data_IF_055671640728
#
_entry.id   IF_055671640728
#
_cell.length_a   1.000
_cell.length_b   1.000
_cell.length_c   1.000
_cell.angle_alpha   90.00
_cell.angle_beta   90.00
_cell.angle_gamma   90.00
#
_symmetry.space_group_name_H-M   'P 1'
#
loop_
_entity.id
_entity.type
_entity.pdbx_description
1 polymer ?
#
# COMPACT_ATOMS: atom_id res chain seq x y z
N UNK A 1 -17.25 -9.81 12.82
CA UNK A 1 -15.85 -9.18 12.43
C UNK A 1 -16.09 -8.14 13.37
N UNK A 2 -17.12 -7.16 12.94
CA UNK A 2 -17.06 -5.72 13.92
C UNK A 2 -16.31 -5.98 15.54
N UNK A 3 -16.96 -7.19 16.24
CA UNK A 3 -16.35 -6.84 17.28
C UNK A 3 -15.11 -6.97 18.10
N UNK A 4 -14.54 -7.49 17.33
CA UNK A 4 -12.94 -7.29 17.07
C UNK A 4 -11.83 -6.54 16.91
N UNK A 5 -12.18 -5.67 16.12
CA UNK A 5 -12.01 -4.45 16.00
C UNK A 5 -12.21 -3.25 16.45
N UNK A 6 -10.93 -2.04 16.75
CA UNK A 6 -11.25 -0.67 16.99
C UNK A 6 -11.93 -0.06 15.86
N UNK A 7 -13.33 0.28 15.81
CA UNK A 7 -14.37 0.96 14.75
C UNK A 7 -13.84 2.66 14.62
N UNK A 8 -13.51 2.53 15.85
CA UNK A 8 -12.91 4.68 16.06
C UNK A 8 -11.95 4.72 14.70
N UNK A 9 -11.15 3.98 14.52
CA UNK A 9 -10.03 4.03 13.69
C UNK A 9 -9.91 4.35 12.31
N UNK A 10 -9.63 5.10 11.69
CA UNK A 10 -9.37 5.02 10.41
C UNK A 10 -9.16 3.98 9.46
N UNK A 11 -8.28 3.01 9.89
CA UNK A 11 -7.76 1.98 9.02
C UNK A 11 -8.70 0.79 8.65
N UNK A 12 -9.28 0.63 9.99
CA UNK A 12 -10.61 -0.38 10.33
C UNK A 12 -12.02 0.52 9.37
N UNK A 13 -12.51 1.57 9.77
CA UNK A 13 -13.39 1.74 8.71
C UNK A 13 -12.95 2.02 7.35
N UNK A 14 -11.80 2.09 6.90
CA UNK A 14 -11.24 2.34 5.50
C UNK A 14 -12.16 0.79 5.11
N UNK A 15 -11.10 0.06 5.46
CA UNK A 15 -11.42 -1.95 5.12
C UNK A 15 -12.69 -2.12 5.36
N UNK A 16 -13.17 -1.87 6.38
CA UNK A 16 -15.05 -2.32 6.57
C UNK A 16 -15.60 -2.07 5.43
N UNK A 17 -15.20 -0.60 4.88
CA UNK A 17 -16.02 -0.14 3.35
C UNK A 17 -15.52 -0.98 2.28
N UNK A 18 -14.29 -1.09 2.04
CA UNK A 18 -13.87 -1.77 0.91
C UNK A 18 -14.11 -3.46 1.24
N UNK A 19 -14.23 -4.05 2.84
CA UNK A 19 -15.25 -5.06 2.25
C UNK A 19 -16.71 -5.65 2.14
N UNK A 20 -17.07 -4.31 2.24
CA UNK A 20 -18.66 -4.37 1.82
C UNK A 20 -18.92 -3.82 0.17
N UNK A 21 -17.59 -2.98 -0.10
CA UNK A 21 -17.70 -2.81 -1.90
C UNK A 21 -17.32 -4.07 -2.50
N UNK A 22 -15.92 -4.78 -2.05
CA UNK A 22 -15.85 -6.08 -2.79
C UNK A 22 -16.29 -7.23 -2.49
N UNK A 23 -17.66 -7.21 -1.68
CA UNK A 23 -18.12 -8.62 -0.67
C UNK A 23 -18.63 -9.31 -1.94
N UNK A 24 -19.10 -9.32 -3.01
CA UNK A 24 -19.81 -10.03 -4.18
C UNK A 24 -18.72 -10.02 -5.02
N UNK A 25 -18.36 -11.57 -5.93
CA UNK A 25 -17.29 -11.45 -6.58
C UNK A 25 -17.73 -11.36 -8.59
N UNK A 26 -16.66 -10.64 -8.81
CA UNK A 26 -17.28 -9.43 -10.37
C UNK A 26 -16.64 -10.87 -11.41
N UNK A 27 -16.95 -11.13 -12.43
CA UNK A 27 -16.10 -11.94 -13.28
C UNK A 27 -14.74 -11.73 -13.61
N UNK A 28 -14.13 -10.18 -13.57
CA UNK A 28 -12.76 -9.95 -13.70
C UNK A 28 -11.58 -10.36 -12.28
N UNK A 29 -12.87 -9.76 -11.17
CA UNK A 29 -11.74 -10.58 -10.12
C UNK A 29 -12.99 -10.65 -8.53
N UNK A 30 -12.25 -10.65 -7.59
CA UNK A 30 -13.01 -11.24 -6.34
C UNK A 30 -11.82 -10.46 -4.95
N UNK A 31 -12.20 -10.45 -3.75
CA UNK A 31 -11.01 -10.02 -2.61
C UNK A 31 -11.90 -9.94 -1.26
N UNK A 32 -11.33 -10.58 -0.80
CA UNK A 32 -12.26 -11.01 1.24
C UNK A 32 -11.15 -10.65 2.46
N UNK A 33 -11.23 -9.88 3.20
CA UNK A 33 -10.33 -9.93 4.49
C UNK A 33 -10.79 -11.43 5.30
N UNK A 34 -9.97 -12.27 5.62
CA UNK A 34 -9.50 -13.64 6.44
C UNK A 34 -10.83 -13.10 7.38
N UNK A 35 -11.30 -14.18 7.93
CA UNK A 35 -12.58 -14.30 9.16
C UNK A 35 -12.07 -13.82 9.96
N UNK A 36 -10.52 -13.97 10.51
CA UNK A 36 -9.89 -13.51 11.92
C UNK A 36 -8.72 -12.17 11.72
N UNK A 37 -8.54 -11.92 10.71
CA UNK A 37 -7.82 -11.15 10.12
C UNK A 37 -8.29 -10.38 9.21
N UNK A 38 -8.72 -8.69 9.64
CA UNK A 38 -8.95 -7.86 8.79
C UNK A 38 -7.88 -7.16 7.70
N UNK A 39 -6.33 -7.51 8.21
CA UNK A 39 -5.44 -7.03 7.40
C UNK A 39 -4.83 -7.58 6.58
N UNK A 40 -5.30 -8.96 6.69
CA UNK A 40 -4.98 -10.10 5.89
C UNK A 40 -6.01 -10.22 4.56
N UNK A 41 -5.99 -10.28 3.24
CA UNK A 41 -7.00 -10.60 2.38
C UNK A 41 -6.64 -11.20 1.17
N UNK A 42 -6.90 -12.15 0.93
CA UNK A 42 -7.82 -13.38 -0.28
C UNK A 42 -8.12 -12.85 -1.10
N UNK A 43 -7.59 -13.15 -2.35
CA UNK A 43 -8.02 -12.49 -3.86
C UNK A 43 -7.41 -13.11 -5.02
N UNK A 44 -8.27 -13.35 -5.95
CA UNK A 44 -8.53 -13.69 -7.40
C UNK A 44 -9.00 -12.75 -8.27
N UNK A 45 -7.60 -12.62 -9.51
CA UNK A 45 -8.39 -12.26 -10.53
C UNK A 45 -8.14 -13.25 -11.97
N UNK A 46 -9.07 -12.55 -12.81
CA UNK A 46 -8.40 -13.38 -14.06
C UNK A 46 -7.33 -12.55 -14.65
N UNK A 47 -6.99 -13.70 -15.89
CA UNK A 47 -6.42 -12.98 -16.80
C UNK A 47 -6.14 -12.07 -17.80
N UNK A 48 -5.90 -10.88 -17.93
CA UNK A 48 -6.04 -9.88 -19.26
C UNK A 48 -6.28 -10.43 -20.40
N UNK A 49 -7.46 -10.32 -21.33
CA UNK A 49 -7.91 -10.42 -22.35
C UNK A 49 -6.31 -9.97 -23.78
N UNK A 50 -6.48 -10.82 -24.92
CA UNK A 50 -5.88 -10.33 -25.48
C UNK A 50 -4.04 -10.47 -24.93
N UNK A 51 -3.85 -11.11 -23.54
CA UNK A 51 -2.67 -11.76 -23.35
C UNK A 51 -2.31 -13.24 -23.40
N UNK A 52 -0.68 -13.37 -22.82
CA UNK A 52 -0.35 -14.77 -22.84
C UNK A 52 -1.23 -15.46 -20.91
N UNK A 53 -1.41 -14.48 -20.55
CA UNK A 53 -2.43 -14.90 -19.33
C UNK A 53 -3.66 -15.09 -19.37
N UNK A 54 -4.42 -14.96 -20.50
CA UNK A 54 -5.97 -15.14 -20.62
C UNK A 54 -5.89 -16.38 -20.71
N UNK A 55 -7.48 -16.75 -20.23
CA UNK A 55 -8.15 -17.95 -19.64
C UNK A 55 -7.64 -18.17 -17.92
N UNK A 56 -6.45 -17.67 -17.50
CA UNK A 56 -6.18 -18.01 -16.59
C UNK A 56 -7.21 -17.40 -15.34
N UNK A 57 -7.04 -17.76 -14.26
CA UNK A 57 -7.76 -17.47 -13.22
C UNK A 57 -6.52 -17.29 -11.61
N UNK A 58 -6.21 -16.29 -11.36
CA UNK A 58 -4.64 -16.48 -10.38
C UNK A 58 -5.03 -15.80 -8.82
N UNK A 59 -5.04 -16.67 -7.71
CA UNK A 59 -4.90 -16.15 -6.23
C UNK A 59 -3.78 -15.61 -6.21
N UNK A 60 -4.11 -14.87 -4.81
CA UNK A 60 -3.03 -14.25 -4.43
C UNK A 60 -3.45 -13.59 -2.82
N UNK A 61 -2.90 -13.12 -2.05
CA UNK A 61 -3.05 -12.42 -1.08
C UNK A 61 -2.39 -10.83 -0.69
N UNK A 62 -3.18 -10.15 0.09
CA UNK A 62 -2.86 -8.49 -0.07
C UNK A 62 -2.67 -8.93 1.77
N UNK A 63 -1.41 -8.39 1.95
CA UNK A 63 -1.23 -7.84 3.66
C UNK A 63 -1.18 -6.34 3.98
N UNK A 64 -1.71 -5.77 4.42
CA UNK A 64 -2.06 -4.56 4.81
C UNK A 64 -1.73 -3.67 5.97
N UNK A 65 -0.73 -3.10 6.25
CA UNK A 65 -0.11 -2.45 7.32
C UNK A 65 -1.16 -1.35 8.04
N UNK A 66 -1.11 -1.46 9.47
CA UNK A 66 -1.58 -0.68 10.30
C UNK A 66 -2.34 1.05 9.70
N UNK A 67 -1.17 1.22 9.65
CA UNK A 67 -1.25 2.58 8.70
C UNK A 67 -1.75 2.97 7.33
N UNK A 68 -2.70 1.71 7.01
CA UNK A 68 -3.30 1.70 5.56
C UNK A 68 -4.71 2.84 5.83
N UNK A 69 -5.33 3.75 5.01
CA UNK A 69 -4.42 3.40 3.35
C UNK A 69 -3.40 4.69 3.31
N UNK A 70 -2.54 5.40 4.41
CA UNK A 70 -1.34 5.78 4.59
C UNK A 70 -0.22 5.23 3.67
N UNK A 71 -0.44 3.83 4.36
CA UNK A 71 1.06 3.29 3.48
C UNK A 71 0.49 2.20 2.31
N UNK A 72 0.90 1.70 1.78
CA UNK A 72 0.84 0.94 0.27
C UNK A 72 0.85 -0.34 1.25
N UNK A 73 -0.57 -1.85 0.79
CA UNK A 73 -0.24 -3.08 1.14
C UNK A 73 0.97 -3.29 0.21
N UNK A 74 1.27 -4.74 0.47
CA UNK A 74 2.33 -5.56 0.01
C UNK A 74 1.61 -7.14 -0.61
N UNK A 75 1.75 -7.14 -1.80
CA UNK A 75 0.60 -8.15 -2.64
C UNK A 75 1.68 -9.28 -2.95
N UNK A 76 1.20 -10.51 -2.99
CA UNK A 76 1.61 -11.61 -2.94
C UNK A 76 0.68 -12.61 -3.81
N UNK A 77 1.35 -13.49 -5.30
CA UNK A 77 0.80 -14.54 -5.64
C UNK A 77 0.57 -15.92 -5.06
N UNK A 78 -0.06 -16.25 -5.23
CA UNK A 78 -0.03 -17.63 -4.63
C UNK A 78 -0.61 -19.05 -5.86
N UNK A 79 -0.69 -18.12 -7.19
CA UNK A 79 -0.84 -19.33 -8.59
C UNK A 79 -0.12 -18.99 -9.27
N UNK A 80 0.80 -20.29 -9.57
CA UNK A 80 1.55 -20.29 -10.34
C UNK A 80 1.41 -19.36 -12.09
N UNK A 81 2.34 -18.50 -12.87
CA UNK A 81 2.08 -17.60 -13.46
C UNK A 81 2.82 -17.37 -14.73
N UNK A 82 4.18 -17.22 -14.11
CA UNK A 82 5.64 -16.89 -15.02
C UNK A 82 5.53 -15.93 -15.34
N UNK A 83 5.32 -14.97 -14.32
CA UNK A 83 5.11 -13.09 -14.46
C UNK A 83 5.98 -12.81 -12.88
N UNK A 84 5.69 -13.51 -11.75
CA UNK A 84 5.74 -12.95 -10.66
C UNK A 84 5.63 -14.48 -9.71
N UNK A 85 7.20 -14.54 -8.79
CA UNK A 85 7.50 -15.44 -8.05
C UNK A 85 6.60 -15.79 -7.05
N UNK A 86 5.86 -16.64 -7.20
CA UNK A 86 5.00 -17.45 -6.11
C UNK A 86 5.57 -17.47 -4.36
N UNK A 87 4.25 -16.70 -3.86
CA UNK A 87 4.67 -16.49 -2.06
C UNK A 87 5.28 -15.24 -1.87
N UNK A 88 6.33 -14.96 -2.76
CA UNK A 88 6.60 -13.78 -2.64
C UNK A 88 6.37 -12.60 -2.92
N UNK A 89 6.83 -11.05 -2.13
CA UNK A 89 6.30 -10.13 -2.31
C UNK A 89 6.45 -9.32 -3.79
N UNK A 90 5.25 -8.93 -4.74
CA UNK A 90 6.10 -8.60 -5.91
C UNK A 90 6.20 -6.89 -5.46
N UNK A 91 7.02 -6.28 -6.63
CA UNK A 91 6.84 -4.93 -6.47
C UNK A 91 6.45 -4.00 -7.63
N UNK A 92 5.00 -3.70 -7.49
CA UNK A 92 4.77 -2.66 -9.09
C UNK A 92 4.63 -1.11 -7.92
N UNK A 93 4.06 -0.46 -8.75
CA UNK A 93 4.37 0.40 -8.76
C UNK A 93 2.61 1.39 -7.32
N UNK A 94 1.92 0.80 -7.21
CA UNK A 94 1.05 -0.07 -6.11
C UNK A 94 1.22 -0.38 -4.79
N UNK A 95 2.66 -1.03 -4.65
CA UNK A 95 2.78 -1.68 -3.61
C UNK A 95 4.48 -1.06 -2.84
N UNK A 96 4.26 -2.08 -1.63
CA UNK A 96 5.05 -0.83 -0.81
C UNK A 96 7.29 -1.53 -0.90
N UNK A 97 7.20 -1.36 -2.15
CA UNK A 97 8.57 -1.24 -2.52
C UNK A 97 8.82 0.40 -2.92
N UNK A 98 7.50 0.75 -3.51
CA UNK A 98 7.80 2.33 -4.00
C UNK A 98 6.74 3.14 -3.17
N UNK A 99 6.89 3.68 -1.75
CA UNK A 99 5.94 4.21 -1.28
C UNK A 99 5.34 5.58 -1.56
N UNK A 100 6.68 6.14 -2.25
CA UNK A 100 6.34 7.51 -2.86
C UNK A 100 5.12 7.28 -3.97
N UNK A 101 5.16 6.81 -4.77
CA UNK A 101 4.29 6.30 -5.82
C UNK A 101 2.37 6.14 -5.32
N UNK A 102 2.27 5.63 -4.55
CA UNK A 102 1.06 5.27 -3.78
C UNK A 102 0.27 6.53 -3.20
N UNK A 103 -0.81 6.55 -3.38
CA UNK A 103 -1.97 7.68 -3.48
C UNK A 103 -2.83 6.77 -2.17
N UNK A 104 -2.85 7.48 -1.46
CA UNK A 104 -4.03 7.14 -0.16
C UNK A 104 -5.27 6.74 -0.48
N UNK A 105 -5.51 7.65 -1.76
CA UNK A 105 -7.13 7.33 -2.65
C UNK A 105 -7.57 6.42 -3.40
N UNK A 106 -6.13 5.48 -3.23
CA UNK A 106 -6.49 4.21 -4.03
C UNK A 106 -6.54 2.90 -2.99
N UNK A 107 -7.81 2.06 -3.73
CA UNK A 107 -8.30 1.08 -2.85
C UNK A 107 -8.05 -0.51 -2.93
N UNK A 108 -8.12 -1.37 -2.61
CA UNK A 108 -8.04 -2.63 -2.96
C UNK A 108 -8.50 -3.10 -4.10
N UNK A 109 -9.84 -2.73 -4.63
CA UNK A 109 -9.93 -2.31 -6.33
C UNK A 109 -9.24 -2.04 -6.86
N UNK A 110 -8.62 -0.48 -6.89
CA UNK A 110 -7.83 -0.22 -7.33
C UNK A 110 -6.32 -1.08 -7.22
N UNK A 111 -5.78 -1.78 -6.66
CA UNK A 111 -4.85 -2.23 -6.52
C UNK A 111 -5.01 -4.22 -7.10
N UNK A 112 -6.29 -4.13 -7.56
CA UNK A 112 -6.87 -5.86 -8.49
C UNK A 112 -6.21 -5.65 -9.60
N UNK A 113 -7.18 -4.21 -10.21
CA UNK A 113 -6.96 -3.87 -11.46
C UNK A 113 -5.94 -3.24 -12.11
N UNK A 114 -4.79 -3.12 -11.00
CA UNK A 114 -3.74 -2.58 -11.19
C UNK A 114 -2.48 -4.01 -11.50
N UNK A 115 -3.32 -5.28 -10.74
CA UNK A 115 -2.28 -5.98 -10.86
C UNK A 115 -2.71 -6.91 -11.86
N UNK A 116 -3.84 -6.87 -12.24
CA UNK A 116 -4.70 -7.46 -14.19
C UNK A 116 -3.79 -6.36 -15.05
N UNK A 117 -3.72 -5.19 -15.21
CA UNK A 117 -3.54 -4.06 -15.95
C UNK A 117 -1.90 -4.22 -16.30
N UNK A 118 -0.49 -4.38 -14.79
CA UNK A 118 0.79 -5.00 -15.26
C UNK A 118 1.13 -6.21 -15.37
N UNK A 119 0.00 -7.35 -15.68
CA UNK A 119 0.27 -8.38 -15.54
C UNK A 119 1.36 -9.01 -16.95
N UNK A 120 0.61 -8.34 -18.47
CA UNK A 120 1.07 -8.35 -19.28
C UNK A 120 2.39 -7.00 -19.66
N UNK A 121 2.54 -6.51 -18.91
CA UNK A 121 3.67 -5.95 -19.29
C UNK A 121 5.19 -6.14 -19.21
N UNK A 122 6.32 -5.84 -19.04
CA UNK A 122 7.80 -6.34 -19.01
C UNK A 122 8.41 -6.30 -17.64
N UNK A 123 9.00 -7.37 -17.48
CA UNK A 123 9.51 -7.75 -16.12
C UNK A 123 10.81 -6.53 -15.74
N UNK A 124 11.32 -6.54 -16.06
CA UNK A 124 12.59 -5.07 -16.46
C UNK A 124 13.51 -5.37 -14.86
N UNK A 125 13.52 -6.60 -14.73
CA UNK A 125 14.50 -6.73 -13.30
C UNK A 125 13.40 -6.64 -12.12
N UNK A 126 12.22 -6.30 -11.99
CA UNK A 126 11.53 -5.82 -10.64
C UNK A 126 11.44 -7.27 -9.69
N UNK A 127 11.70 -7.14 -8.20
CA UNK A 127 11.70 -8.21 -7.22
C UNK A 127 10.57 -8.97 -7.61
N UNK A 128 10.97 -9.77 -7.31
CA UNK A 128 9.65 -11.63 -7.37
C UNK A 128 9.17 -11.04 -8.66
N UNK A 129 9.83 -10.54 -10.16
CA UNK A 129 9.45 -10.83 -11.19
C UNK A 129 10.08 -12.51 -11.87
N UNK A 130 9.37 -12.52 -12.73
CA UNK A 130 9.93 -13.47 -13.70
C UNK A 130 9.54 -13.67 -15.27
N UNK A 131 10.74 -13.91 -16.24
CA UNK A 131 10.53 -13.61 -17.91
C UNK A 131 10.28 -14.90 -18.59
N UNK A 132 9.30 -15.61 -17.97
CA UNK A 132 9.03 -17.09 -18.67
C UNK A 132 8.12 -16.60 -19.84
N UNK A 133 7.88 -17.90 -21.19
CA UNK A 133 7.64 -17.60 -22.52
C UNK A 133 6.33 -17.43 -22.75
N UNK A 134 6.40 -16.78 -23.63
CA UNK A 134 4.54 -16.80 -24.05
C UNK A 134 3.12 -17.57 -23.79
N UNK A 135 4.63 -19.06 -24.18
CA UNK A 135 4.17 -20.51 -24.16
C UNK A 135 3.81 -21.30 -23.00
N UNK A 136 4.59 -21.11 -22.06
CA UNK A 136 5.00 -21.41 -20.88
C UNK A 136 3.94 -20.53 -19.93
N UNK A 137 3.48 -19.40 -20.34
CA UNK A 137 2.54 -17.84 -19.09
C UNK A 137 0.99 -19.04 -19.77
N UNK A 138 0.84 -19.09 -21.26
CA UNK A 138 -0.46 -19.80 -21.60
C UNK A 138 -0.56 -21.58 -21.11
N UNK A 139 0.64 -22.19 -20.84
CA UNK A 139 0.22 -23.18 -20.07
C UNK A 139 0.14 -23.46 -18.83
N UNK A 140 0.78 -22.17 -17.86
CA UNK A 140 0.12 -21.89 -16.49
C UNK A 140 -1.13 -21.30 -16.82
N UNK A 141 -1.70 -20.55 -17.20
CA UNK A 141 -3.09 -19.94 -17.31
C UNK A 141 -3.91 -21.37 -17.75
N UNK A 142 -4.02 -22.34 -18.41
CA UNK A 142 -5.01 -22.91 -18.12
C UNK A 142 -4.70 -23.71 -16.73
N UNK A 143 -3.36 -24.38 -16.93
CA UNK A 143 -3.38 -24.41 -15.14
C UNK A 143 -3.36 -24.36 -14.00
N UNK A 144 -3.55 -23.13 -13.83
CA UNK A 144 -4.44 -22.14 -12.55
C UNK A 144 -5.78 -22.36 -12.69
N UNK A 145 -6.74 -22.86 -13.42
CA UNK A 145 -8.36 -22.60 -13.17
C UNK A 145 -8.48 -24.34 -12.26
N UNK A 146 -7.33 -25.05 -12.55
CA UNK A 146 -7.70 -26.17 -11.79
C UNK A 146 -6.64 -26.01 -9.84
N UNK A 147 -6.36 -24.93 -10.14
CA UNK A 147 -5.78 -24.58 -8.23
C UNK A 147 -6.71 -24.35 -7.38
N UNK A 148 -6.31 -24.98 -6.46
CA UNK A 148 -6.95 -24.26 -5.42
C UNK A 148 -6.56 -24.01 -3.97
N UNK A 149 -6.34 -22.71 -3.55
CA UNK A 149 -5.76 -22.36 -1.78
C UNK A 149 -5.87 -22.81 -0.97
N UNK A 150 -5.06 -23.83 -0.59
CA UNK A 150 -4.67 -24.51 1.16
C UNK A 150 -5.14 -23.47 2.09
N UNK A 151 -5.05 -22.78 2.27
CA UNK A 151 -4.99 -21.40 3.14
C UNK A 151 -6.99 -21.21 3.54
N UNK A 152 -7.43 -20.80 2.18
CA UNK A 152 -9.09 -20.05 2.05
C UNK A 152 -9.52 -21.12 1.83
N UNK A 153 -9.25 -22.37 1.06
CA UNK A 153 -10.24 -23.69 0.44
C UNK A 153 -10.60 -23.17 -0.98
N UNK A 154 -10.76 -21.59 -1.14
CA UNK A 154 -11.16 -21.35 -2.86
C UNK A 154 -10.62 -22.07 -4.41
N UNK A 155 -11.40 -22.56 -4.51
CA UNK A 155 -11.16 -22.93 -5.87
C UNK A 155 -11.73 -21.89 -7.44
N UNK A 156 -9.88 -21.96 -7.89
CA UNK A 156 -10.20 -20.90 -9.50
C UNK A 156 -11.05 -21.26 -10.32
N UNK A 157 -11.85 -22.39 -10.22
CA UNK A 157 -12.76 -22.86 -11.13
C UNK A 157 -14.41 -22.00 -10.64
N UNK A 158 -14.56 -21.62 -9.79
CA UNK A 158 -15.55 -21.06 -8.53
C UNK A 158 -15.61 -19.92 -8.82
N UNK A 159 -14.10 -19.51 -8.56
CA UNK A 159 -13.96 -17.91 -7.47
C UNK A 159 -14.43 -16.97 -7.85
N UNK A 160 -14.87 -16.26 -9.46
CA UNK A 160 -15.05 -15.61 -10.00
C UNK A 160 -16.02 -15.87 -10.63
N UNK A 161 -17.13 -15.00 -10.78
CA UNK A 161 -18.75 -15.06 -11.94
C UNK A 161 -17.68 -15.65 -13.61
N UNK A 162 -18.82 -16.13 -14.21
CA UNK A 162 -18.67 -16.57 -15.60
C UNK A 162 -18.53 -15.08 -17.04
N UNK A 163 -17.96 -15.10 -17.64
CA UNK A 163 -17.37 -14.20 -18.83
C UNK A 163 -19.05 -14.37 -19.83
N UNK A 164 -20.15 -13.19 -19.48
CA UNK A 164 -21.20 -13.43 -19.90
C UNK A 164 -20.89 -12.87 -22.10
N UNK A 165 -21.45 -13.86 -22.58
CA UNK A 165 -20.55 -13.76 -24.17
C UNK A 165 -21.02 -12.79 -25.06
N UNK A 166 -21.73 -11.81 -24.63
CA UNK A 166 -21.71 -10.15 -24.86
C UNK A 166 -20.49 -9.37 -24.46
N UNK A 167 -20.17 -9.62 -23.93
CA UNK A 167 -19.09 -8.62 -23.03
C UNK A 167 -17.79 -8.41 -23.59
N UNK A 168 -17.42 -8.87 -24.54
CA UNK A 168 -16.34 -8.38 -25.53
C UNK A 168 -15.57 -7.63 -25.68
N UNK A 169 -14.31 -7.29 -24.63
CA UNK A 169 -13.83 -6.27 -23.94
C UNK A 169 -13.92 -5.60 -22.80
N UNK A 170 -15.06 -5.58 -21.83
CA UNK A 170 -15.41 -5.03 -21.03
C UNK A 170 -15.16 -3.88 -20.63
N UNK A 171 -15.82 -3.02 -19.80
CA UNK A 171 -15.32 -1.64 -19.89
C UNK A 171 -14.63 -1.72 -18.10
N UNK A 172 -14.20 -2.93 -17.59
CA UNK A 172 -13.22 -3.23 -16.39
C UNK A 172 -11.98 -3.63 -17.00
N UNK A 173 -11.83 -4.15 -18.18
CA UNK A 173 -10.71 -4.36 -18.97
C UNK A 173 -10.03 -2.76 -19.34
N UNK A 174 -10.42 -2.11 -19.86
CA UNK A 174 -10.79 -0.56 -20.04
C UNK A 174 -9.95 0.28 -19.47
N UNK A 175 -10.97 -0.06 -18.12
CA UNK A 175 -10.39 0.72 -16.74
C UNK A 175 -9.14 -0.11 -16.32
N UNK A 176 -8.80 -1.00 -16.23
CA UNK A 176 -7.69 -1.98 -15.87
C UNK A 176 -6.33 -1.51 -16.92
N UNK A 177 -6.44 -1.63 -18.19
CA UNK A 177 -5.61 -1.18 -19.27
C UNK A 177 -5.01 0.34 -19.05
N UNK A 178 -6.28 1.59 -18.76
CA UNK A 178 -5.95 2.96 -18.44
C UNK A 178 -5.60 3.09 -17.25
N UNK A 179 -6.06 2.47 -16.17
CA UNK A 179 -5.46 2.39 -14.36
C UNK A 179 -3.74 2.20 -14.64
N UNK A 180 -3.60 1.16 -15.01
CA UNK A 180 -2.40 0.51 -14.91
C UNK A 180 -0.99 1.79 -15.66
N UNK A 181 -1.36 2.10 -17.07
CA UNK A 181 -1.40 3.53 -18.02
C UNK A 181 -0.58 4.76 -16.95
N UNK A 182 -1.76 4.84 -16.06
CA UNK A 182 -1.76 6.18 -15.33
C UNK A 182 -0.98 5.82 -14.46
N UNK A 183 -0.98 4.67 -13.45
CA UNK A 183 0.16 4.20 -12.38
C UNK A 183 1.22 4.51 -12.87
N UNK A 184 1.71 4.08 -14.15
CA UNK A 184 2.98 3.89 -14.72
C UNK A 184 3.66 4.94 -14.74
N UNK A 185 2.65 5.91 -15.80
CA UNK A 185 3.06 7.77 -16.12
C UNK A 185 3.41 8.15 -14.70
N UNK A 186 2.42 8.14 -13.46
CA UNK A 186 3.00 8.46 -12.24
C UNK A 186 4.04 8.23 -11.75
N UNK A 187 4.50 7.09 -11.95
CA UNK A 187 5.46 6.47 -11.53
C UNK A 187 6.92 7.20 -11.81
N UNK A 188 7.11 7.13 -13.32
CA UNK A 188 8.08 7.58 -14.19
C UNK A 188 7.69 8.87 -13.89
N UNK A 189 6.99 9.96 -13.68
CA UNK A 189 6.91 11.45 -13.25
C UNK A 189 7.66 11.44 -11.88
N UNK A 190 7.12 11.01 -11.15
CA UNK A 190 7.73 11.01 -9.89
C UNK A 190 8.94 10.48 -9.60
N UNK A 191 9.86 9.86 -10.42
CA UNK A 191 10.99 9.34 -10.18
C UNK A 191 11.81 10.42 -10.92
N UNK A 192 11.60 10.87 -11.88
CA UNK A 192 12.49 11.93 -12.89
C UNK A 192 12.30 13.09 -11.99
N UNK A 193 11.34 13.65 -11.10
CA UNK A 193 11.28 14.90 -9.85
C UNK A 193 12.59 14.41 -9.03
N UNK A 194 12.82 13.43 -8.67
CA UNK A 194 14.15 13.26 -8.26
C UNK A 194 15.51 12.89 -8.67
N UNK A 195 15.29 12.78 -9.68
CA UNK A 195 16.85 12.78 -10.69
C UNK A 195 17.52 14.68 -10.79
N UNK A 196 16.21 15.49 -10.89
CA UNK A 196 16.52 16.42 -10.97
C UNK A 196 17.03 17.01 -9.37
N UNK A 197 16.85 16.50 -8.20
CA UNK A 197 17.17 16.98 -7.01
C UNK A 197 17.87 16.38 -6.41
N UNK A 198 19.82 16.85 -7.21
CA UNK A 198 20.86 16.73 -6.91
C UNK A 198 21.32 17.56 -5.48
N UNK A 199 22.33 17.72 -5.08
CA UNK A 199 22.86 17.89 -3.77
C UNK A 199 23.86 19.00 -4.06
N UNK A 200 23.33 19.93 -3.59
CA UNK A 200 24.26 21.77 -3.37
C UNK A 200 25.28 21.59 -2.80
N UNK A 201 26.50 20.69 -3.28
CA UNK A 201 27.39 20.35 -2.78
C UNK A 201 28.45 22.11 -3.04
N UNK A 202 28.91 23.08 -1.50
CA UNK A 202 29.67 23.86 -1.41
C UNK A 202 30.98 23.27 -1.43
N UNK A 203 31.35 23.84 -2.40
CA UNK A 203 32.96 24.68 -2.68
C UNK A 203 32.90 25.99 -3.38
N UNK A 204 33.66 26.62 -3.02
CA UNK A 204 33.70 28.09 -3.32
C UNK A 204 35.58 27.91 -3.61
N UNK A 205 35.50 28.84 -4.64
CA UNK A 205 37.14 29.29 -4.40
C UNK A 205 37.49 30.05 -5.94
N UNK A 206 38.15 31.11 -5.80
CA UNK A 206 38.34 32.55 -6.02
C UNK A 206 39.32 32.66 -7.38
N UNK A 207 39.24 33.21 -8.83
CA UNK A 207 39.53 34.37 -8.75
C UNK A 207 39.46 35.08 -10.63
N UNK A 208 39.44 36.48 -10.64
CA UNK A 208 40.09 37.58 -11.37
C UNK A 208 39.33 37.71 -12.35
N UNK A 209 38.47 38.40 -13.15
CA UNK A 209 38.37 39.48 -14.06
C UNK A 209 39.34 40.03 -15.23
N UNK A 210 38.74 40.48 -16.35
CA UNK A 210 39.21 41.67 -17.30
C UNK A 210 39.67 40.25 -18.49
N UNK A 211 39.28 41.07 -19.53
CA UNK A 211 39.47 42.19 -20.39
C UNK A 211 38.41 42.12 -21.96
N UNK A 212 37.71 43.21 -21.95
CA UNK A 212 37.15 44.14 -23.54
C UNK A 212 36.85 43.97 -24.16
N UNK A 213 35.81 44.66 -24.84
CA UNK A 213 34.85 45.05 -26.39
C UNK A 213 35.95 44.94 -27.34
N UNK A 214 35.93 45.55 -29.10
CA UNK A 214 34.19 45.74 -28.93
C UNK A 214 33.47 45.47 -30.49
N UNK A 215 32.50 46.31 -30.84
CA UNK A 215 32.49 46.56 -32.18
C UNK A 215 31.61 45.29 -33.30
N UNK A 216 30.69 45.55 -34.33
CA UNK A 216 29.76 46.51 -34.37
C UNK A 216 28.46 46.50 -35.24
N UNK A 217 27.38 47.24 -36.13
CA UNK A 217 26.84 47.74 -37.36
C UNK A 217 25.64 46.52 -36.63
N UNK A 218 23.97 47.20 -37.04
CA UNK A 218 23.87 48.26 -37.47
C UNK A 218 22.37 48.70 -38.16
N UNK A 219 22.04 49.63 -37.73
CA UNK A 219 20.55 50.15 -38.31
C UNK A 219 19.21 49.95 -38.72
N UNK A 220 18.04 50.49 -38.76
CA UNK A 220 17.77 51.79 -38.14
C UNK A 220 16.25 51.80 -38.81
N UNK A 221 15.24 52.35 -37.84
CA UNK A 221 13.64 52.90 -37.94
C UNK A 221 12.57 52.61 -37.38
N UNK A 222 11.89 53.37 -37.03
CA UNK A 222 10.86 54.52 -36.80
C UNK A 222 10.23 54.87 -36.12
N UNK A 223 10.02 55.76 -35.14
CA UNK A 223 8.59 56.33 -34.19
C UNK A 223 7.76 57.24 -35.07
N UNK A 224 6.54 58.17 -34.67
CA UNK A 224 6.62 57.88 -33.08
C UNK A 224 5.09 58.08 -33.12
N UNK A 225 4.36 58.65 -31.79
CA UNK A 225 2.89 59.13 -31.48
C UNK A 225 2.85 60.31 -31.37
N UNK A 226 1.76 61.01 -31.20
CA UNK A 226 1.29 61.49 -29.58
C UNK A 226 0.35 61.75 -29.07
N UNK A 227 0.35 62.17 -27.67
CA UNK A 227 -0.55 63.05 -26.89
C UNK A 227 -2.33 63.01 -26.95
N UNK A 228 -3.21 63.78 -26.01
CA UNK A 228 -3.02 63.64 -24.53
C UNK A 228 -4.78 64.26 -24.49
N UNK A 229 -5.15 64.05 -23.02
CA UNK A 229 -5.59 65.33 -22.40
C UNK A 229 -7.47 64.93 -22.51
N UNK A 230 -7.89 64.94 -21.39
CA UNK A 230 -9.51 66.23 -21.27
C UNK A 230 -10.56 65.87 -21.67
N UNK A 231 -11.94 65.82 -21.18
CA UNK A 231 -12.20 66.44 -19.69
C UNK A 231 -13.20 65.59 -19.06
N UNK A 232 -13.68 65.98 -18.19
CA UNK A 232 -14.99 65.68 -17.28
C UNK A 232 -15.93 65.50 -17.87
N UNK A 233 -17.61 65.25 -16.99
CA UNK A 233 -17.62 65.36 -15.56
C UNK A 233 -18.50 64.54 -14.74
N UNK A 234 -19.07 64.42 -13.58
CA UNK A 234 -19.83 64.59 -12.70
C UNK A 234 -21.13 63.52 -12.11
N UNK A 235 -21.70 63.32 -10.92
CA UNK A 235 -23.20 62.94 -10.35
C UNK A 235 -23.03 61.43 -10.76
N UNK A 236 -23.98 61.34 -8.85
CA UNK A 236 -23.51 61.68 -7.87
C UNK A 236 -24.22 60.29 -6.74
N UNK A 237 -23.84 60.92 -5.40
CA UNK A 237 -24.40 60.78 -3.81
C UNK A 237 -25.03 59.49 -3.95
N UNK A 238 -24.91 58.72 -2.52
CA UNK A 238 -24.70 59.53 -1.73
C UNK A 238 -24.70 58.48 -0.04
N UNK A 239 -23.64 58.20 0.96
CA UNK A 239 -23.87 57.60 2.07
C UNK A 239 -25.21 58.12 3.20
N UNK A 240 -24.95 57.07 4.28
CA UNK A 240 -24.41 57.07 5.47
C UNK A 240 -25.08 55.57 6.32
N UNK A 241 -24.20 54.84 6.97
CA UNK A 241 -23.35 55.21 8.33
C UNK A 241 -23.41 55.51 9.33
N UNK A 242 -23.68 55.03 10.33
CA UNK A 242 -23.20 55.60 12.05
C UNK A 242 -22.84 53.89 12.63
N UNK A 243 -22.56 54.36 14.31
CA UNK A 243 -21.56 53.82 15.26
C UNK A 243 -21.98 53.23 16.14
N UNK A 244 -20.66 53.04 17.65
CA UNK A 244 -21.17 51.99 18.71
C UNK A 244 -21.49 53.47 19.97
N UNK A 245 -21.05 52.86 21.16
CA UNK A 245 -21.01 51.52 21.32
C UNK A 245 -22.14 51.06 22.27
N UNK A 246 -22.18 50.71 23.70
CA UNK A 246 -21.60 51.15 24.98
C UNK A 246 -21.35 49.35 25.59
N UNK A 247 -20.49 49.61 27.16
CA UNK A 247 -20.69 48.59 27.58
C UNK A 247 -20.91 48.56 29.35
N UNK A 248 -21.12 47.12 29.71
CA UNK A 248 -20.67 46.63 31.07
C UNK A 248 -20.23 45.28 31.57
N UNK A 249 -19.62 44.98 32.50
CA UNK A 249 -18.48 43.60 32.43
C UNK A 249 -19.08 43.14 33.72
N UNK A 250 -18.75 41.30 33.51
CA UNK A 250 -18.04 40.69 34.31
C UNK A 250 -16.79 39.44 34.16
N UNK A 251 -16.12 39.10 34.93
CA UNK A 251 -14.44 38.55 34.93
C UNK A 251 -15.03 36.88 35.46
N UNK A 252 -14.28 35.93 34.39
CA UNK A 252 -14.09 34.43 34.77
C UNK A 252 -12.65 33.89 34.92
N UNK A 253 -11.78 34.30 35.32
CA UNK A 253 -10.20 33.22 34.88
C UNK A 253 -10.49 31.86 34.83
N UNK A 254 -10.23 31.38 33.93
CA UNK A 254 -9.43 29.61 33.47
C UNK A 254 -7.97 29.80 33.76
N UNK A 255 -7.63 28.80 34.62
CA UNK A 255 -6.00 28.37 34.86
C UNK A 255 -5.77 27.84 33.53
N UNK A 256 -4.44 27.90 33.10
CA UNK A 256 -3.82 27.41 31.94
C UNK A 256 -3.06 26.02 32.52
N UNK A 257 -3.57 25.09 31.04
CA UNK A 257 -2.27 23.73 30.98
C UNK A 257 -1.56 23.54 31.94
N UNK A 258 -0.44 24.65 31.63
CA UNK A 258 0.80 24.75 32.45
C UNK A 258 1.15 24.74 33.68
N UNK A 259 -0.26 24.95 34.96
CA UNK A 259 -0.36 25.29 36.24
C UNK A 259 -0.59 24.04 37.02
N UNK A 260 -1.70 23.09 35.66
CA UNK A 260 -2.26 22.03 36.21
C UNK A 260 -1.05 20.93 36.52
N UNK A 261 -0.18 20.56 35.56
CA UNK A 261 1.11 20.03 35.79
C UNK A 261 2.28 20.23 36.46
N UNK A 262 2.21 20.74 37.25
CA UNK A 262 2.85 21.43 39.16
C UNK A 262 2.31 20.65 40.36
N UNK A 263 0.88 20.53 40.15
CA UNK A 263 0.37 20.39 41.23
C UNK A 263 0.34 18.92 41.74
N UNK A 264 0.33 17.91 40.82
CA UNK A 264 0.54 16.42 41.04
C UNK A 264 2.03 15.93 41.57
N UNK A 265 3.02 16.79 41.25
CA UNK A 265 4.21 16.28 41.44
C UNK A 265 4.92 16.25 43.28
N UNK A 266 3.79 16.73 43.98
CA UNK A 266 4.34 16.31 45.39
C UNK A 266 3.87 15.68 46.63
N UNK A 267 3.04 14.65 45.92
CA UNK A 267 2.20 13.76 46.42
C UNK A 267 2.69 12.23 46.23
N UNK A 268 4.12 11.70 46.04
CA UNK A 268 4.77 10.51 46.35
C UNK A 268 6.21 10.71 47.75
N UNK A 269 6.34 10.40 48.94
CA UNK A 269 7.58 9.95 49.48
C UNK A 269 7.10 8.74 49.64
N UNK A 270 8.69 7.80 50.04
CA UNK A 270 8.52 6.72 50.54
C UNK A 270 8.16 6.05 51.94
N UNK A 271 8.24 5.10 52.23
CA UNK A 271 8.11 4.69 53.87
C UNK A 271 9.89 3.52 53.19
N UNK A 272 10.79 3.66 54.34
CA UNK A 272 12.17 2.83 54.11
C UNK A 272 11.70 1.62 54.27
N UNK A 273 13.18 1.10 53.99
CA UNK A 273 13.87 -0.65 54.33
C UNK A 273 14.60 -0.93 55.58
N UNK A 274 13.82 -1.94 55.89
CA UNK A 274 14.27 -3.12 56.56
C UNK A 274 13.30 -4.31 56.85
N UNK A 275 13.34 -5.34 56.73
CA UNK A 275 14.76 -6.17 57.31
C UNK A 275 15.21 -7.65 56.69
N UNK A 276 16.12 -8.41 57.05
CA UNK A 276 17.08 -9.36 56.62
C UNK A 276 16.44 -10.51 57.06
N UNK A 277 16.73 -12.10 56.56
CA UNK A 277 16.40 -13.14 56.86
C UNK A 277 15.18 -14.24 56.74
N UNK A 278 14.73 -14.60 56.01
CA UNK A 278 13.71 -16.38 56.03
C UNK A 278 14.51 -17.26 55.47
N UNK A 279 14.27 -18.28 55.48
CA UNK A 279 15.11 -19.29 54.93
C UNK A 279 14.57 -19.48 52.92
N UNK A 280 15.63 -20.19 52.37
CA UNK A 280 15.84 -20.66 51.27
C UNK A 280 14.93 -21.97 50.75
N UNK A 281 13.78 -21.72 50.56
CA UNK A 281 12.97 -23.20 49.87
C UNK A 281 13.59 -22.94 48.25
N UNK A 282 14.26 -24.32 47.91
CA UNK A 282 14.30 -24.55 46.25
C UNK A 282 13.36 -25.02 45.51
N UNK A 283 13.07 -23.37 44.83
CA UNK A 283 12.01 -24.12 43.65
C UNK A 283 12.03 -25.13 42.72
N UNK A 284 11.87 -25.69 42.83
CA UNK A 284 11.28 -27.15 41.61
C UNK A 284 11.18 -26.46 40.43
N UNK A 285 11.77 -26.22 39.19
CA UNK A 285 11.93 -25.46 38.11
C UNK A 285 10.85 -26.56 37.09
N UNK A 286 9.36 -26.72 37.42
CA UNK A 286 8.69 -27.39 36.98
C UNK A 286 7.98 -27.40 35.16
N UNK A 287 8.83 -25.80 35.40
CA UNK A 287 8.38 -25.77 33.12
C UNK A 287 9.73 -26.11 32.60
N UNK A 288 10.73 -26.42 33.26
CA UNK A 288 11.48 -27.21 31.94
C UNK A 288 11.13 -28.65 31.54
N UNK A 289 10.54 -29.39 32.54
CA UNK A 289 10.48 -30.87 31.92
C UNK A 289 9.04 -30.64 31.34
N UNK A 290 8.24 -29.89 31.45
CA UNK A 290 6.60 -29.88 30.58
C UNK A 290 7.44 -29.38 29.12
N UNK A 291 8.54 -28.49 29.30
CA UNK A 291 8.97 -28.03 27.90
C UNK A 291 9.58 -29.35 27.11
N UNK A 292 10.65 -30.02 27.58
CA UNK A 292 11.43 -31.12 27.35
C UNK A 292 10.41 -32.21 26.86
N UNK A 293 9.68 -32.75 27.38
CA UNK A 293 8.84 -33.24 27.10
C UNK A 293 7.82 -33.22 25.62
N UNK A 294 7.07 -31.92 25.51
CA UNK A 294 6.43 -31.38 24.39
C UNK A 294 7.78 -31.45 23.22
N UNK A 295 9.09 -30.84 23.57
CA UNK A 295 10.17 -30.72 22.11
C UNK A 295 10.19 -32.43 21.87
N UNK A 296 10.59 -33.51 22.66
CA UNK A 296 10.20 -34.68 22.64
C UNK A 296 9.41 -35.17 21.77
N UNK A 297 8.06 -35.45 21.94
CA UNK A 297 7.10 -35.67 21.43
C UNK A 297 6.94 -34.70 20.07
N UNK A 298 6.73 -33.65 19.99
CA UNK A 298 6.82 -32.86 18.70
C UNK A 298 8.14 -33.51 18.09
N UNK A 299 9.59 -33.97 17.78
CA UNK A 299 10.40 -34.80 17.55
C UNK A 299 9.92 -35.73 17.06
N UNK A 300 9.24 -37.19 17.70
CA UNK A 300 8.86 -38.16 17.24
C UNK A 300 7.89 -37.95 16.48
N UNK A 301 6.87 -37.19 16.48
CA UNK A 301 5.46 -36.99 15.74
C UNK A 301 6.15 -36.62 14.01
N UNK A 302 7.76 -35.02 14.12
CA UNK A 302 7.71 -34.96 12.79
C UNK A 302 8.41 -36.01 12.27
N UNK A 303 9.10 -36.80 13.41
CA UNK A 303 9.70 -37.98 12.33
C UNK A 303 9.20 -38.93 11.61
N UNK A 304 7.76 -39.33 12.62
CA UNK A 304 6.92 -40.33 12.27
C UNK A 304 5.72 -39.57 10.81
N UNK A 305 5.91 -38.54 10.94
CA UNK A 305 5.46 -38.09 9.24
C UNK A 305 6.47 -37.78 8.39
N UNK A 306 7.59 -38.11 8.21
CA UNK A 306 9.13 -37.64 7.38
C UNK A 306 8.76 -39.40 7.42
N UNK A 307 9.01 -40.23 8.27
CA UNK A 307 9.03 -41.85 7.94
C UNK A 307 7.87 -42.29 7.19
N UNK A 308 6.57 -41.87 7.28
CA UNK A 308 4.59 -41.84 6.42
C UNK A 308 5.09 -41.08 5.05
N UNK A 309 5.58 -40.69 5.11
CA UNK A 309 6.10 -39.57 3.79
C UNK A 309 6.77 -40.64 2.83
N UNK A 310 8.06 -41.14 3.58
CA UNK A 310 9.25 -41.92 2.66
C UNK A 310 8.68 -43.16 2.55
N UNK A 311 7.90 -44.26 3.52
CA UNK A 311 7.01 -44.97 3.06
C UNK A 311 5.92 -44.88 1.75
N UNK A 312 5.36 -44.00 1.66
CA UNK A 312 4.35 -43.98 0.83
C UNK A 312 5.11 -43.51 -0.47
N UNK A 313 6.43 -42.72 -0.51
CA UNK A 313 7.19 -42.53 -1.84
C UNK A 313 7.47 -43.87 -2.19
N UNK A 314 8.13 -44.48 -1.52
CA UNK A 314 8.85 -45.61 -2.00
C UNK A 314 7.93 -47.14 -2.54
N UNK A 315 6.60 -46.88 -1.69
CA UNK A 315 5.62 -48.20 -2.30
C UNK A 315 5.15 -47.93 -3.81
N UNK A 316 5.15 -46.86 -4.26
CA UNK A 316 5.31 -46.13 -5.79
C UNK A 316 6.52 -46.80 -6.74
N UNK A 317 7.19 -47.28 -5.95
CA UNK A 317 8.25 -47.43 -6.64
C UNK A 317 8.52 -49.28 -6.85
N UNK A 318 7.51 -49.74 -6.41
CA UNK A 318 7.60 -51.43 -6.34
C UNK A 318 6.44 -51.92 -7.32
N UNK A 319 5.94 -51.57 -8.18
CA UNK A 319 5.66 -52.33 -9.24
C UNK A 319 5.90 -52.25 -10.43
N UNK A 320 6.70 -53.32 -10.83
CA UNK A 320 7.32 -53.62 -12.34
C UNK A 320 7.40 -54.40 -12.35
#
# INVERSE_FOLDING_TARGET
>A
MEARYNLKSPAVKRLMKEAAELKDPTDHYHAQPLEDNLFEWHFTVRGPPDSDFDGGIYHGRIVLPPEYPMKPPSIILLTANGRFEVGKKICLSISGHHPETWQPSWSIRTALLAIIGFMPTKGEGAIGSLDYTPEERRALAKKSQDFCCEMCGTSMKTALLPLTSGSVSSQADKEAKELARQISFKAEVNSSRRSDAGPSNTSGLNHSAASREPQQDGAARAFPDPASATSEAQSSSAAAAQEHPPAVSSSSTSLSPRQRRAQQQSQRRAPASADFNRAQQPRGNTNHTGSTVLIVLLTFALAALIFRRICLANEYVFEL
#
